data_IF_852609793612
#
_entry.id   IF_852609793612
#
_cell.length_a   1.000
_cell.length_b   1.000
_cell.length_c   1.000
_cell.angle_alpha   90.00
_cell.angle_beta   90.00
_cell.angle_gamma   90.00
#
_symmetry.space_group_name_H-M   'P 1'
#
loop_
_entity.id
_entity.type
_entity.pdbx_description
1 polymer ?
#
# COMPACT_ATOMS: atom_id res chain seq x y z
N UNK A 1 4.84 4.61 21.47
CA UNK A 1 4.31 4.28 21.13
C UNK A 1 4.60 3.97 19.82
N UNK A 2 4.52 2.78 18.96
CA UNK A 2 4.86 2.07 17.87
C UNK A 2 4.30 2.44 16.69
N UNK A 3 4.46 3.29 15.63
CA UNK A 3 3.16 3.57 14.56
C UNK A 3 2.94 3.69 13.07
N UNK A 4 2.24 2.97 12.30
CA UNK A 4 2.66 2.32 10.94
C UNK A 4 3.34 3.64 10.52
N UNK A 5 4.70 3.40 9.79
CA UNK A 5 5.74 4.26 8.90
C UNK A 5 5.74 4.08 7.38
N UNK A 6 5.98 5.10 6.49
CA UNK A 6 5.62 5.08 5.14
C UNK A 6 6.53 4.09 4.58
N UNK A 7 6.45 3.70 3.68
CA UNK A 7 6.97 2.51 2.94
C UNK A 7 6.47 0.77 3.77
N UNK A 8 6.04 1.13 5.01
CA UNK A 8 5.65 -0.35 5.49
C UNK A 8 4.56 -1.28 4.95
N UNK A 9 4.44 -2.56 4.68
CA UNK A 9 3.34 -3.08 3.99
C UNK A 9 3.02 -3.98 5.29
N UNK A 10 1.50 -3.52 5.61
CA UNK A 10 0.84 -3.86 6.75
C UNK A 10 -0.29 -5.02 6.43
N UNK A 11 -0.57 -6.01 6.82
CA UNK A 11 -2.04 -6.59 6.56
C UNK A 11 -3.74 -5.87 7.27
N UNK A 12 -4.29 -5.59 6.13
CA UNK A 12 -5.41 -4.51 6.60
C UNK A 12 -7.18 -5.02 5.99
N UNK A 13 -7.90 -4.69 6.91
CA UNK A 13 -9.20 -5.12 6.28
C UNK A 13 -9.92 -3.62 5.68
N UNK A 14 -10.38 -3.99 4.81
CA UNK A 14 -10.46 -2.68 3.59
C UNK A 14 -11.94 -3.35 3.40
N UNK A 15 -12.80 -4.04 3.92
CA UNK A 15 -14.13 -4.25 3.89
C UNK A 15 -15.21 -3.19 4.24
N UNK A 16 -16.17 -3.31 4.26
CA UNK A 16 -17.24 -2.59 3.37
C UNK A 16 -16.49 -2.50 1.86
N UNK A 17 -16.47 -2.43 0.63
CA UNK A 17 -15.79 -2.22 -0.68
C UNK A 17 -17.59 -2.06 -1.72
N UNK A 18 -17.87 -0.92 -2.25
CA UNK A 18 -18.50 -0.98 -3.79
C UNK A 18 -17.89 -1.00 -4.83
N UNK A 19 -18.67 -2.33 -5.84
CA UNK A 19 -17.98 -2.11 -7.02
C UNK A 19 -16.81 -2.63 -7.27
N UNK A 20 -15.78 -1.87 -7.71
CA UNK A 20 -14.39 -2.30 -8.26
C UNK A 20 -13.34 -1.59 -7.13
N UNK A 21 -13.83 -1.46 -5.89
CA UNK A 21 -13.01 -1.19 -4.90
C UNK A 21 -12.26 -2.38 -4.62
N UNK A 22 -10.76 -2.69 -4.09
CA UNK A 22 -10.10 -3.23 -3.76
C UNK A 22 -10.56 -3.65 -2.57
N UNK A 23 -11.36 -4.90 -1.92
CA UNK A 23 -11.63 -5.38 -0.25
C UNK A 23 -10.93 -6.60 0.05
N UNK A 24 -11.48 -6.92 0.69
CA UNK A 24 -11.28 -8.26 1.98
C UNK A 24 -9.82 -7.56 2.94
N UNK A 25 -9.74 -8.65 3.84
CA UNK A 25 -7.98 -8.53 4.32
C UNK A 25 -6.80 -8.72 3.14
N UNK A 26 -6.26 -8.01 3.19
CA UNK A 26 -5.04 -8.10 2.45
C UNK A 26 -4.08 -7.12 2.76
N UNK A 27 -3.19 -7.70 2.38
CA UNK A 27 -1.34 -6.53 2.36
C UNK A 27 -1.75 -5.23 1.52
N UNK A 28 -1.32 -4.24 2.12
CA UNK A 28 -1.60 -2.63 1.66
C UNK A 28 0.16 -1.71 2.37
N UNK A 29 0.40 -0.93 1.36
CA UNK A 29 2.19 -0.13 1.46
C UNK A 29 0.77 1.46 2.32
N UNK A 30 2.01 1.34 3.49
CA UNK A 30 1.69 2.77 3.53
C UNK A 30 2.53 3.79 2.82
N UNK A 31 1.09 4.58 2.55
CA UNK A 31 2.01 6.20 1.54
C UNK A 31 2.18 7.38 2.09
N UNK A 32 1.14 7.49 3.42
CA UNK A 32 1.10 8.34 3.99
C UNK A 32 2.21 8.79 5.23
N UNK A 33 2.76 10.23 4.99
CA UNK A 33 4.00 10.43 5.81
C UNK A 33 3.93 10.13 7.33
N UNK A 34 5.12 9.93 8.18
CA UNK A 34 5.24 10.03 9.44
C UNK A 34 4.70 10.98 10.03
N UNK A 35 4.48 12.14 10.23
CA UNK A 35 4.26 13.07 10.91
C UNK A 35 2.45 12.91 10.92
N UNK A 36 1.79 12.66 9.37
CA UNK A 36 0.31 11.59 9.84
C UNK A 36 0.56 11.10 10.83
N UNK A 37 0.92 9.37 10.32
CA UNK A 37 1.08 8.85 10.79
C UNK A 37 1.24 8.35 12.63
N UNK A 38 1.93 9.01 13.27
CA UNK A 38 1.70 10.30 14.31
C UNK A 38 0.82 10.36 15.16
N UNK A 39 0.28 11.52 14.57
CA UNK A 39 -0.78 12.56 15.48
C UNK A 39 -2.14 11.83 14.55
N UNK A 40 -2.56 11.29 13.64
CA UNK A 40 -3.78 11.10 12.90
C UNK A 40 -4.16 10.16 13.39
N UNK A 41 -5.68 9.75 13.79
CA UNK A 41 -6.31 8.18 13.88
C UNK A 41 -6.19 7.59 12.41
N UNK A 42 -5.96 8.17 11.26
CA UNK A 42 -6.19 7.42 10.09
C UNK A 42 -4.24 7.45 9.35
N UNK A 43 -4.70 6.89 8.61
CA UNK A 43 -3.16 6.55 7.46
C UNK A 43 -3.88 6.07 5.93
N UNK A 44 -3.25 6.79 5.12
CA UNK A 44 -3.30 6.32 3.69
C UNK A 44 -2.36 5.37 3.18
N UNK A 45 -3.21 4.55 2.77
CA UNK A 45 -2.80 3.23 1.68
C UNK A 45 -2.92 2.94 0.65
N UNK A 46 -1.61 1.99 -0.12
CA UNK A 46 -2.21 1.39 -1.41
C UNK A 46 -2.86 0.07 -1.16
N UNK A 47 -3.18 -0.02 -1.72
CA UNK A 47 -3.72 -2.13 -1.88
C UNK A 47 -2.64 -2.96 -2.84
N UNK A 48 -2.20 -3.86 -1.77
CA UNK A 48 -1.20 -4.76 -3.00
C UNK A 48 -2.39 -6.26 -3.41
N UNK A 49 -2.01 -6.77 -4.72
CA UNK A 49 -2.29 -7.86 -4.93
C UNK A 49 -1.52 -9.15 -5.54
N UNK A 50 -1.45 -10.12 -5.55
CA UNK A 50 -1.11 -11.41 -6.10
C UNK A 50 -1.37 -11.78 -7.69
N UNK A 51 -2.48 -10.80 -8.49
CA UNK A 51 -2.54 -10.55 -9.79
C UNK A 51 -1.63 -9.68 -10.44
N UNK A 52 -0.62 -10.51 -11.07
CA UNK A 52 1.00 -9.69 -11.41
C UNK A 52 1.04 -9.90 -13.39
N UNK A 53 -0.18 -10.57 -14.08
CA UNK A 53 -0.58 -10.66 -15.47
C UNK A 53 -0.21 -9.39 -16.17
N UNK A 54 -0.46 -8.19 -15.84
CA UNK A 54 -0.03 -7.26 -16.27
C UNK A 54 0.28 -5.77 -15.11
N UNK A 55 1.02 -5.27 -15.40
CA UNK A 55 1.43 -4.13 -14.97
C UNK A 55 1.25 -2.78 -15.33
N UNK A 56 0.10 -1.69 -14.86
CA UNK A 56 -0.07 -0.45 -15.71
C UNK A 56 1.11 0.44 -15.38
N UNK A 57 1.22 1.71 -15.80
CA UNK A 57 1.76 2.65 -15.26
C UNK A 57 1.84 3.12 -13.98
N UNK A 58 0.50 3.28 -13.57
CA UNK A 58 0.71 3.32 -11.82
C UNK A 58 0.41 2.45 -11.08
N UNK A 59 0.92 0.92 -11.46
CA UNK A 59 1.56 -0.10 -10.60
C UNK A 59 2.58 -0.35 -10.70
N UNK A 60 3.25 -0.93 -10.02
CA UNK A 60 4.41 -1.31 -9.30
C UNK A 60 4.28 -3.09 -8.91
N UNK A 61 5.50 -3.58 -9.70
CA UNK A 61 5.80 -4.94 -9.23
C UNK A 61 6.50 -5.27 -8.11
N UNK A 62 6.26 -5.99 -7.53
CA UNK A 62 6.31 -6.51 -6.15
C UNK A 62 6.90 -8.21 -5.97
N UNK A 63 8.47 -8.36 -6.12
CA UNK A 63 8.93 -9.76 -6.25
C UNK A 63 8.89 -9.99 -4.56
N UNK A 64 8.43 -11.25 -4.34
CA UNK A 64 8.16 -11.64 -3.10
C UNK A 64 9.53 -11.87 -2.13
N UNK A 65 10.58 -12.31 -3.13
CA UNK A 65 11.93 -12.43 -2.14
C UNK A 65 12.49 -10.97 -1.79
N UNK A 66 12.01 -9.54 -2.49
CA UNK A 66 12.50 -8.42 -2.15
C UNK A 66 11.01 -7.78 -0.53
N UNK A 67 9.67 -8.81 -0.79
CA UNK A 67 8.73 -7.93 0.32
C UNK A 67 8.76 -8.92 0.87
N UNK A 68 8.56 -10.02 1.03
CA UNK A 68 8.50 -11.11 2.18
C UNK A 68 6.91 -11.48 2.19
N UNK A 69 6.74 -11.24 1.22
CA UNK A 69 5.28 -11.73 0.65
C UNK A 69 5.12 -13.27 0.60
N UNK A 70 3.79 -13.59 0.55
CA UNK A 70 3.90 -14.93 -0.05
C UNK A 70 3.93 -15.28 -1.77
N UNK A 71 3.77 -14.26 -2.35
CA UNK A 71 3.77 -14.64 -3.43
C UNK A 71 3.95 -13.50 -4.09
N UNK A 72 4.59 -13.13 -5.45
CA UNK A 72 4.88 -11.80 -6.41
C UNK A 72 3.16 -11.34 -6.60
N UNK A 73 3.71 -9.79 -6.39
CA UNK A 73 2.70 -8.90 -5.87
C UNK A 73 2.92 -7.76 -6.80
N UNK A 74 1.72 -6.69 -6.94
CA UNK A 74 1.70 -5.45 -7.04
C UNK A 74 1.24 -4.53 -5.98
N UNK A 75 1.74 -3.38 -6.22
CA UNK A 75 0.78 -2.19 -5.85
C UNK A 75 -0.22 -1.60 -6.63
N UNK A 76 -1.59 -1.07 -5.91
CA UNK A 76 -2.09 -0.67 -7.01
C UNK A 76 -2.34 0.95 -6.72
N UNK A 77 -1.73 2.03 -7.38
CA UNK A 77 -1.94 3.14 -6.71
C UNK A 77 -2.85 3.90 -6.84
N UNK A 78 -3.86 3.65 -8.20
CA UNK A 78 -5.39 3.71 -8.51
C UNK A 78 -6.52 3.55 -7.39
N UNK A 79 -5.59 2.67 -6.34
CA UNK A 79 -7.05 2.02 -5.14
C UNK A 79 -6.03 2.50 -3.91
N UNK A 80 -5.79 3.98 -4.13
CA UNK A 80 -5.53 4.54 -3.19
C UNK A 80 -6.02 4.89 -2.38
N UNK A 81 -6.17 4.79 -1.07
CA UNK A 81 -7.43 4.91 0.24
C UNK A 81 -6.61 5.34 1.69
N UNK A 82 -7.04 6.53 1.94
CA UNK A 82 -7.06 7.09 3.96
C UNK A 82 -8.51 5.84 4.58
N UNK A 83 -7.33 5.30 5.87
CA UNK A 83 -8.26 4.10 6.45
C UNK A 83 -8.28 4.39 8.20
N UNK A 84 -8.96 4.41 8.68
CA UNK A 84 -8.36 4.21 10.21
C UNK A 84 -7.58 3.24 10.40
N UNK A 85 -6.74 3.86 11.37
CA UNK A 85 -5.59 2.74 12.31
C UNK A 85 -6.12 1.30 12.59
N UNK A 86 -7.39 1.24 13.37
CA UNK A 86 -8.05 -0.02 13.92
C UNK A 86 -8.41 -1.17 12.30
N UNK A 87 -7.99 -0.61 11.22
CA UNK A 87 -8.01 -1.82 9.67
C UNK A 87 -6.72 -2.35 9.73
N UNK A 88 -5.94 -1.94 10.40
CA UNK A 88 -4.32 -2.01 10.32
C UNK A 88 -4.50 -3.50 11.34
N UNK A 89 -4.09 -4.59 11.17
CA UNK A 89 -4.36 -6.03 11.78
C UNK A 89 -2.73 -6.13 12.15
N UNK A 90 -1.80 -6.70 11.00
CA UNK A 90 -0.30 -7.15 11.36
C UNK A 90 0.26 -6.30 10.59
N UNK A 91 1.49 -5.75 11.14
CA UNK A 91 3.03 -5.76 10.48
C UNK A 91 3.51 -7.04 9.45
N UNK A 92 3.58 -6.86 8.30
CA UNK A 92 4.11 -7.64 7.37
C UNK A 92 5.73 -7.54 6.89
N UNK A 93 6.29 -6.39 6.43
CA UNK A 93 7.76 -6.19 6.40
C UNK A 93 7.62 -4.77 5.89
N UNK A 94 8.77 -3.97 5.45
CA UNK A 94 8.69 -2.85 5.10
C UNK A 94 9.28 -2.84 3.50
N UNK A 95 9.08 -1.78 2.53
CA UNK A 95 10.33 -1.90 1.19
C UNK A 95 11.16 -1.03 1.53
N UNK A 96 11.99 -1.69 0.19
CA UNK A 96 13.58 -1.43 -0.06
C UNK A 96 13.08 0.82 -0.39
N UNK A 97 14.00 1.20 0.04
CA UNK A 97 13.82 2.79 -0.04
C UNK A 97 13.86 3.10 -1.38
N UNK A 98 14.55 2.19 -2.79
CA UNK A 98 14.43 2.30 -4.11
C UNK A 98 13.29 1.91 -4.41
N UNK A 99 12.27 0.29 -4.07
CA UNK A 99 11.10 0.50 -4.31
C UNK A 99 10.46 1.25 -4.05
N UNK A 100 10.52 1.57 -2.69
CA UNK A 100 9.22 3.23 -2.34
C UNK A 100 9.58 4.07 -3.09
N UNK A 101 10.27 4.56 -4.07
CA UNK A 101 10.89 5.83 -4.67
C UNK A 101 9.31 4.97 -5.64
N UNK A 102 9.82 4.20 -6.52
CA UNK A 102 9.30 3.52 -7.22
C UNK A 102 7.74 4.04 -7.72
N UNK A 103 7.50 3.30 -6.41
CA UNK A 103 5.73 3.53 -5.89
C UNK A 103 4.98 4.67 -5.84
N UNK A 104 6.02 5.98 -5.77
CA UNK A 104 5.92 7.19 -5.18
C UNK A 104 5.55 7.95 -6.54
N UNK A 105 6.53 7.42 -7.81
CA UNK A 105 6.38 7.91 -8.95
C UNK A 105 5.26 7.16 -9.84
N UNK A 106 5.05 6.26 -9.73
CA UNK A 106 3.75 5.53 -9.84
C UNK A 106 2.49 6.20 -9.46
N UNK A 107 2.49 6.25 -8.39
CA UNK A 107 1.18 7.20 -7.38
C UNK A 107 1.48 8.77 -8.19
N UNK A 108 2.16 9.42 -8.46
CA UNK A 108 2.41 10.92 -9.21
C UNK A 108 1.30 10.74 -10.45
N UNK A 109 1.92 9.82 -11.19
CA UNK A 109 1.27 9.28 -12.50
C UNK A 109 -0.24 8.93 -12.04
N UNK A 110 -0.63 8.48 -11.29
CA UNK A 110 -2.07 8.14 -11.08
C UNK A 110 -2.58 9.38 -10.67
N UNK A 111 -1.96 10.47 -10.00
CA UNK A 111 -2.79 11.53 -9.58
C UNK A 111 -2.53 12.82 -10.31
N UNK A 112 -1.52 12.74 -11.52
CA UNK A 112 -1.12 13.75 -12.32
C UNK A 112 -1.14 14.88 -11.92
N UNK A 113 0.25 14.67 -10.51
CA UNK A 113 1.11 15.50 -9.78
C UNK A 113 2.27 14.96 -10.24
N UNK A 114 3.03 15.80 -11.38
CA UNK A 114 4.15 16.44 -11.49
C UNK A 114 5.19 17.08 -10.39
#
# INVERSE_FOLDING_TARGET
MDFPKKGEIWLVSLEPVVGHEIGKTRPALVISNDRNNLFAETVTVLPITSKTEKIYPFEVFLPSEETHLSKDSKVKCNQIRTIDKKRLINFVSALLPEKLEKVEKALLIHLDIN
#
